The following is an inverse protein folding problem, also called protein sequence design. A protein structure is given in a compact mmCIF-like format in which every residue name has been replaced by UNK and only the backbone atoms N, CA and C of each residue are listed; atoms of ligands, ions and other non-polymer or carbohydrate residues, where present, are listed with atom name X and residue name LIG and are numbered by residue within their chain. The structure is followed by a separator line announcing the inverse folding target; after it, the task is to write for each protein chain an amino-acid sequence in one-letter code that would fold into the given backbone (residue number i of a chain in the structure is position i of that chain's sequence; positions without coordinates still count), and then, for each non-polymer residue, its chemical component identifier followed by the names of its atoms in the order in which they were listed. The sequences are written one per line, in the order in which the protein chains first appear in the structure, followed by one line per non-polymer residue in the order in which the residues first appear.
data_IF_451514646181
#
_entry.id   IF_451514646181
#
_cell.length_a   1.000
_cell.length_b   1.000
_cell.length_c   1.000
_cell.angle_alpha   90.00
_cell.angle_beta   90.00
_cell.angle_gamma   90.00
#
_symmetry.space_group_name_H-M   'P 1'
#
loop_
_entity.id
_entity.type
_entity.pdbx_description
1 polymer ?
#
# COMPACT_ATOMS: atom_id res chain seq x y z
N UNK A 1 -7.85 2.72 12.04
CA UNK A 1 -6.59 2.06 12.39
C UNK A 1 -7.12 0.47 12.07
N UNK A 2 -6.65 -0.42 11.39
CA UNK A 2 -6.84 -1.84 11.61
C UNK A 2 -5.83 -2.83 11.57
N UNK A 3 -5.79 -3.62 11.78
CA UNK A 3 -4.68 -5.22 11.87
C UNK A 3 -5.12 -5.86 10.91
N UNK A 4 -3.70 -6.66 10.53
CA UNK A 4 -3.36 -7.57 9.56
C UNK A 4 -4.36 -8.96 9.39
N UNK A 5 -4.88 -9.58 10.47
CA UNK A 5 -5.59 -10.23 10.77
C UNK A 5 -7.56 -9.97 9.66
N UNK A 6 -7.40 -9.05 9.67
CA UNK A 6 -8.76 -8.12 9.03
C UNK A 6 -8.33 -8.32 7.45
N UNK A 7 -9.07 -9.29 6.48
CA UNK A 7 -8.29 -8.91 4.62
C UNK A 7 -8.46 -7.68 4.46
N UNK A 8 -7.50 -7.52 3.66
CA UNK A 8 -7.46 -5.87 3.12
C UNK A 8 -8.67 -5.54 2.30
N UNK A 9 -8.69 -6.59 1.70
CA UNK A 9 -10.02 -6.61 0.78
C UNK A 9 -11.82 -6.00 1.46
N UNK A 10 -11.90 -7.56 2.44
CA UNK A 10 -12.93 -7.23 2.81
C UNK A 10 -13.02 -6.78 3.35
N UNK A 11 -12.26 -4.94 4.72
CA UNK A 11 -12.12 -4.20 4.85
C UNK A 11 -12.89 -3.04 4.36
N UNK A 12 -11.84 -2.93 2.72
CA UNK A 12 -12.48 -2.01 2.07
C UNK A 12 -13.97 -2.12 1.73
N UNK A 13 -13.97 -3.30 1.10
CA UNK A 13 -15.55 -3.15 1.30
C UNK A 13 -16.54 -3.23 2.20
N UNK A 14 -16.25 -3.45 3.29
CA UNK A 14 -16.86 -3.50 4.50
C UNK A 14 -17.11 -1.82 4.68
N UNK A 15 -16.34 -1.05 4.55
CA UNK A 15 -16.64 0.58 4.93
C UNK A 15 -17.16 1.30 3.65
N UNK A 16 -17.27 1.13 2.59
CA UNK A 16 -17.83 1.65 1.27
C UNK A 16 -17.43 2.79 1.28
N UNK A 17 -16.38 3.13 1.25
CA UNK A 17 -15.78 4.55 1.49
C UNK A 17 -16.52 6.00 2.55
N UNK A 18 -17.14 5.32 3.69
CA UNK A 18 -17.75 5.90 4.56
C UNK A 18 -16.57 6.49 5.62
N UNK A 19 -15.56 5.64 5.98
CA UNK A 19 -14.42 6.05 6.29
C UNK A 19 -13.04 5.53 6.01
N UNK A 20 -11.89 6.53 6.39
CA UNK A 20 -10.92 5.94 5.50
C UNK A 20 -10.01 4.92 6.56
N UNK A 21 -9.67 3.95 6.31
CA UNK A 21 -8.58 2.93 6.25
C UNK A 21 -7.72 3.56 6.48
N UNK A 22 -6.53 2.82 7.53
CA UNK A 22 -5.12 3.37 7.91
C UNK A 22 -4.64 1.94 8.76
N UNK A 23 -3.27 1.34 7.93
CA UNK A 23 -2.86 -0.13 8.38
C UNK A 23 -2.69 -0.52 7.11
N UNK A 24 -1.74 -1.86 6.95
CA UNK A 24 -1.99 -3.04 7.98
C UNK A 24 -1.26 -3.62 7.83
N UNK A 25 0.46 -2.72 7.93
CA UNK A 25 1.36 -4.09 7.62
C UNK A 25 1.58 -4.42 9.14
N UNK A 26 2.00 -6.17 9.16
CA UNK A 26 2.20 -6.53 10.15
C UNK A 26 3.18 -6.54 10.91
N UNK A 27 3.09 -6.43 12.09
CA UNK A 27 4.38 -5.94 12.92
C UNK A 27 4.82 -7.31 13.43
N UNK A 28 4.85 -8.53 14.30
CA UNK A 28 5.36 -9.74 14.06
C UNK A 28 5.86 -10.64 13.05
N UNK A 29 4.60 -10.98 11.80
CA UNK A 29 4.88 -11.83 11.21
C UNK A 29 5.74 -11.05 9.71
N UNK A 30 5.78 -10.10 9.62
CA UNK A 30 6.10 -9.03 8.77
C UNK A 30 7.65 -8.16 9.13
N UNK A 31 7.29 -6.92 9.61
CA UNK A 31 8.38 -5.92 10.00
C UNK A 31 9.41 -6.28 11.03
N UNK A 32 9.07 -7.41 12.05
CA UNK A 32 10.28 -8.13 12.72
C UNK A 32 10.96 -9.44 12.38
N UNK A 33 9.95 -9.75 11.37
CA UNK A 33 10.98 -11.21 11.08
C UNK A 33 11.67 -11.59 9.74
N UNK A 34 10.99 -10.84 9.19
CA UNK A 34 11.27 -10.65 7.19
C UNK A 34 11.94 -9.08 6.91
N UNK A 35 12.32 -9.53 5.74
CA UNK A 35 12.83 -8.58 4.95
C UNK A 35 12.13 -7.39 4.56
N UNK A 36 13.10 -6.76 3.64
CA UNK A 36 12.13 -5.24 2.85
C UNK A 36 11.16 -5.83 1.53
N UNK A 37 11.64 -7.03 1.14
CA UNK A 37 10.99 -7.30 -0.31
C UNK A 37 9.87 -7.51 0.30
N UNK A 38 9.66 -8.50 1.31
CA UNK A 38 8.27 -8.65 2.12
C UNK A 38 7.57 -7.71 2.39
N UNK A 39 8.16 -6.88 3.38
CA UNK A 39 6.97 -5.21 3.84
C UNK A 39 6.84 -4.82 1.90
N UNK A 40 7.75 -4.32 1.58
CA UNK A 40 7.07 -3.90 -0.27
C UNK A 40 6.12 -4.58 -0.82
N UNK A 41 5.93 -6.36 -0.60
CA UNK A 41 4.93 -7.32 -1.36
C UNK A 41 3.62 -6.86 -0.83
N UNK A 42 4.04 -6.42 0.90
CA UNK A 42 2.77 -6.36 1.95
C UNK A 42 2.15 -5.03 1.43
N UNK A 43 3.18 -3.93 1.47
CA UNK A 43 2.77 -2.79 1.04
C UNK A 43 1.62 -2.84 -0.14
N UNK A 44 2.01 -3.45 -1.37
CA UNK A 44 1.51 -3.46 -2.60
C UNK A 44 -0.07 -4.15 -2.53
N UNK A 45 0.01 -5.49 -1.98
CA UNK A 45 -1.56 -6.00 -1.41
C UNK A 45 -2.53 -5.35 -1.05
N UNK A 46 -1.31 -4.74 -0.20
CA UNK A 46 -2.98 -3.41 0.97
C UNK A 46 -3.19 -2.15 -0.09
N UNK A 47 -2.01 -1.58 -1.04
CA UNK A 47 -2.35 -0.68 -1.99
C UNK A 47 -3.22 -1.35 -2.96
N UNK A 48 -3.61 -2.07 -3.44
CA UNK A 48 -4.15 -2.94 -4.27
C UNK A 48 -5.09 -2.77 -4.17
N UNK A 49 -5.53 -3.79 -2.69
CA UNK A 49 -7.17 -3.60 -2.06
C UNK A 49 -7.87 -2.03 -1.92
N UNK A 50 -7.36 -0.95 -1.64
CA UNK A 50 -7.50 0.45 -1.68
C UNK A 50 -7.26 1.22 -0.14
N UNK A 51 -6.47 0.10 0.38
CA UNK A 51 -6.38 1.11 1.66
C UNK A 51 -5.99 2.12 1.11
N UNK A 52 -5.91 3.38 2.32
CA UNK A 52 -5.84 4.57 1.90
C UNK A 52 -4.56 5.14 2.50
N UNK A 53 -4.22 4.52 3.79
CA UNK A 53 -3.02 5.02 4.61
C UNK A 53 -2.04 4.09 4.93
N UNK A 54 -1.33 3.67 3.97
CA UNK A 54 -0.54 2.58 4.58
C UNK A 54 0.28 3.39 5.62
N UNK A 55 0.02 1.83 6.54
CA UNK A 55 1.41 2.22 8.04
C UNK A 55 1.11 0.79 8.65
N UNK A 56 1.98 0.94 9.60
CA UNK A 56 1.82 -0.54 10.51
C UNK A 56 0.54 -0.59 11.23
N UNK A 57 0.03 -1.87 11.48
CA UNK A 57 -1.01 -2.35 11.96
C UNK A 57 -1.19 -1.68 13.19
N UNK A 58 -0.34 -1.32 14.02
CA UNK A 58 -0.38 -0.94 15.68
C UNK A 58 1.12 -0.30 16.01
N UNK A 59 1.50 -0.65 17.36
CA UNK A 59 2.82 -0.34 17.63
C UNK A 59 3.89 -0.94 17.10
N UNK A 60 4.58 -0.82 16.71
CA UNK A 60 6.21 -1.18 16.31
C UNK A 60 7.02 -1.24 17.59
N UNK A 61 8.00 -3.05 17.62
CA UNK A 61 8.46 -3.29 17.97
C UNK A 61 10.19 -2.75 17.65
N UNK A 62 10.27 -1.77 19.40
CA UNK A 62 11.71 -1.40 19.57
C UNK A 62 12.90 -2.09 18.78
N UNK A 63 12.68 -3.81 18.59
CA UNK A 63 13.80 -4.09 17.76
C UNK A 63 13.52 -4.60 16.33
N UNK A 64 12.62 -4.25 15.89
CA UNK A 64 11.91 -3.75 14.58
C UNK A 64 13.24 -3.02 13.37
N UNK A 65 13.52 -3.81 12.35
CA UNK A 65 14.76 -3.32 11.49
C UNK A 65 14.70 -2.65 10.98
N UNK A 66 15.49 -1.53 11.00
CA UNK A 66 14.84 -0.09 10.56
C UNK A 66 14.94 -0.32 8.85
N UNK A 67 15.56 -1.20 8.63
CA UNK A 67 15.39 -1.21 6.62
C UNK A 67 13.84 -1.79 6.17
N UNK A 68 13.30 -2.38 7.61
CA UNK A 68 11.68 -3.01 7.19
C UNK A 68 10.83 -2.09 7.16
N UNK A 69 10.97 -0.35 8.15
CA UNK A 69 10.35 0.69 8.34
C UNK A 69 10.31 1.47 7.40
N UNK A 70 11.93 2.01 6.91
CA UNK A 70 11.88 2.36 6.01
C UNK A 70 11.32 2.28 4.67
N UNK A 71 11.20 0.68 4.14
CA UNK A 71 11.11 0.37 2.88
C UNK A 71 9.09 0.68 2.80
N UNK A 72 8.47 0.71 3.74
CA UNK A 72 7.08 1.21 3.55
C UNK A 72 6.92 2.29 2.85
N UNK A 73 7.41 3.65 2.94
CA UNK A 73 7.70 4.78 2.26
C UNK A 73 8.07 4.76 1.11
N UNK A 74 9.19 4.06 0.88
CA UNK A 74 9.70 3.36 -0.28
C UNK A 74 8.64 2.61 -1.34
N UNK A 75 8.28 2.13 -0.99
CA UNK A 75 7.15 1.02 -1.52
C UNK A 75 6.17 1.79 -2.25
N UNK A 76 5.25 2.80 -1.70
CA UNK A 76 4.26 3.47 -1.26
C UNK A 76 4.69 5.03 -2.77
N UNK A 77 6.13 5.26 -2.49
CA UNK A 77 6.86 6.32 -3.49
C UNK A 77 6.86 5.71 -5.16
N UNK A 78 7.39 4.25 -4.76
CA UNK A 78 7.83 3.71 -6.09
C UNK A 78 6.35 3.33 -6.80
N UNK A 79 5.67 2.57 -6.01
CA UNK A 79 3.93 2.57 -6.62
C UNK A 79 3.19 3.73 -6.96
N UNK A 80 3.55 4.85 -6.29
CA UNK A 80 2.96 6.53 -6.82
C UNK A 80 3.60 6.42 -8.14
N UNK A 81 4.59 6.64 -8.20
CA UNK A 81 5.63 6.96 -9.73
C UNK A 81 4.63 5.99 -11.08
N UNK A 82 4.57 4.40 -10.63
CA UNK A 82 4.66 3.45 -11.72
C UNK A 82 3.36 3.63 -11.98
N UNK A 83 2.34 4.33 -11.10
CA UNK A 83 0.64 4.57 -11.82
C UNK A 83 0.80 6.17 -12.87
N UNK A 84 1.59 7.47 -12.38
CA UNK A 84 1.71 8.04 -12.65
C UNK A 84 2.30 8.05 -14.37
N UNK A 85 3.19 6.81 -14.43
CA UNK A 85 3.56 6.21 -15.78
C UNK A 85 2.65 5.85 -16.41
N UNK A 86 1.88 5.18 -15.99
CA UNK A 86 0.63 4.33 -16.58
C UNK A 86 -0.40 5.14 -16.51
N UNK A 87 -0.69 6.21 -16.74
CA UNK A 87 -1.56 7.48 -16.74
C UNK A 87 -1.04 8.05 -17.91
N UNK A 88 0.03 8.64 -17.75
CA UNK A 88 0.55 9.34 -18.58
C UNK A 88 0.76 8.83 -19.97
N UNK A 89 0.49 7.40 -20.38
CA UNK A 89 0.73 7.20 -21.77
C UNK A 89 -0.39 7.01 -22.29
N UNK A 90 -1.73 7.19 -21.78
CA UNK A 90 -3.07 7.19 -22.48
C UNK A 90 -3.75 8.29 -23.32
N UNK A 91 -3.05 8.99 -22.79
CA UNK A 91 -3.40 10.94 -23.47
C UNK A 91 -2.67 10.81 -25.25
N UNK A 92 -1.87 10.52 -25.86
CA UNK A 92 -1.55 10.56 -26.63
C UNK A 92 -2.37 10.06 -28.20
N UNK A 93 -3.22 9.36 -27.74
CA UNK A 93 -4.19 8.37 -28.92
C UNK A 93 -5.72 8.86 -29.59
N UNK A 94 -5.92 10.27 -28.65
CA UNK A 94 -7.27 10.36 -29.01
C UNK A 94 -7.20 11.79 -29.40
N UNK A 95 -6.81 12.04 -30.57
CA UNK A 95 -7.41 13.22 -31.41
C UNK A 95 -6.52 13.30 -33.08
N UNK A 96 -7.28 12.23 -34.06
CA UNK A 96 -7.53 12.47 -35.09
C UNK A 96 -8.78 12.39 -35.51
N UNK A 97 -9.49 12.81 -36.08
CA UNK A 97 -10.99 12.48 -37.10
C UNK A 97 -12.00 13.10 -36.36
N UNK A 98 -12.30 14.19 -36.79
CA UNK A 98 -13.60 15.08 -37.46
C UNK A 98 -12.90 16.08 -38.59
N UNK A 99 -13.63 15.33 -39.75
CA UNK A 99 -13.12 16.24 -40.25
C UNK A 99 -14.01 15.15 -41.92
#
# INVERSE_FOLDING_TARGET
HFDSKNGAEEAVEAVKGGIRLVGNINNPATLYTKGPDEVRAEVYRALEAGVEVIAPECAIPLTTKLENLIEIPRAVGDWAAGRRSRAGGRDSGARADRG
#
